data_IF_052565562760
#
_entry.id   IF_052565562760
#
_cell.length_a   1.000
_cell.length_b   1.000
_cell.length_c   1.000
_cell.angle_alpha   90.00
_cell.angle_beta   90.00
_cell.angle_gamma   90.00
#
_symmetry.space_group_name_H-M   'P 1'
#
loop_
_entity.id
_entity.type
_entity.pdbx_description
1 polymer ?
#
# COMPACT_ATOMS: atom_id res chain seq x y z
N UNK A 1 -8.82 -15.04 2.36
CA UNK A 1 -7.34 -13.84 2.10
C UNK A 1 -7.37 -12.58 3.13
N UNK A 2 -5.93 -11.96 3.52
CA UNK A 2 -5.94 -10.92 3.56
C UNK A 2 -4.82 -10.12 2.83
N UNK A 3 -5.32 -8.78 2.75
CA UNK A 3 -4.56 -7.66 1.80
C UNK A 3 -4.41 -6.70 2.75
N UNK A 4 -3.17 -6.19 2.95
CA UNK A 4 -2.80 -4.59 3.20
C UNK A 4 -2.56 -3.53 2.32
N UNK A 5 -3.21 -2.46 2.89
CA UNK A 5 -3.02 -1.78 1.23
C UNK A 5 -2.24 -0.13 2.23
N UNK A 6 -0.81 0.36 2.33
CA UNK A 6 -0.03 1.23 2.68
C UNK A 6 0.42 2.52 2.08
N UNK A 7 -0.05 3.43 2.30
CA UNK A 7 0.20 4.69 1.34
C UNK A 7 1.53 5.02 1.76
N UNK A 8 2.66 5.08 1.06
CA UNK A 8 3.48 5.80 1.12
C UNK A 8 3.95 6.56 2.29
N UNK A 9 4.52 6.88 3.21
CA UNK A 9 5.38 7.67 4.34
C UNK A 9 5.33 9.44 4.09
N UNK A 10 5.11 10.09 4.66
CA UNK A 10 5.54 12.03 4.61
C UNK A 10 6.70 11.81 3.68
N UNK A 11 7.02 12.38 2.61
CA UNK A 11 7.99 12.67 1.59
C UNK A 11 8.23 14.40 1.23
N UNK A 12 9.27 14.17 1.13
CA UNK A 12 9.54 15.90 0.66
C UNK A 12 8.82 17.20 -0.33
N UNK A 13 8.52 18.34 0.02
CA UNK A 13 7.30 18.89 -0.44
C UNK A 13 7.47 18.72 -2.40
N UNK A 14 6.99 19.26 -2.73
CA UNK A 14 6.86 18.81 -4.25
C UNK A 14 8.23 20.32 -4.74
N UNK A 15 8.78 19.76 -6.12
CA UNK A 15 9.39 20.72 -6.70
C UNK A 15 11.15 21.03 -6.05
N UNK A 16 11.08 20.25 -4.99
CA UNK A 16 12.56 19.96 -4.24
C UNK A 16 13.23 18.75 -5.10
N UNK A 17 12.52 18.13 -5.86
CA UNK A 17 12.98 16.68 -6.88
C UNK A 17 12.30 16.54 -7.81
N UNK A 18 12.71 15.72 -8.61
CA UNK A 18 11.35 15.35 -9.72
C UNK A 18 10.55 14.50 -8.71
N UNK A 19 9.04 14.53 -9.25
CA UNK A 19 8.18 13.23 -8.54
C UNK A 19 8.74 12.33 -8.24
N UNK A 20 8.89 11.67 -9.03
CA UNK A 20 9.05 9.71 -8.72
C UNK A 20 10.54 9.66 -7.57
N UNK A 21 11.58 10.44 -7.69
CA UNK A 21 12.52 10.44 -6.91
C UNK A 21 12.55 11.29 -5.60
N UNK A 22 10.78 12.02 -4.96
CA UNK A 22 11.08 12.53 -3.91
C UNK A 22 10.83 11.52 -2.56
N UNK A 23 11.77 11.31 -1.93
CA UNK A 23 12.36 10.97 -1.05
C UNK A 23 11.07 11.19 0.62
N UNK A 24 10.98 10.41 1.12
CA UNK A 24 10.56 10.14 2.87
C UNK A 24 11.04 11.25 3.84
N UNK A 25 10.39 12.16 4.02
CA UNK A 25 10.88 13.24 5.36
C UNK A 25 11.15 12.42 6.84
N UNK A 26 11.66 12.71 7.56
CA UNK A 26 12.51 11.88 9.03
C UNK A 26 10.91 12.08 9.47
N UNK A 27 10.03 12.86 9.72
CA UNK A 27 8.84 12.34 10.01
C UNK A 27 8.07 11.39 9.33
N UNK A 28 7.76 11.31 8.07
CA UNK A 28 7.29 9.99 7.31
C UNK A 28 8.12 9.23 7.33
N UNK A 29 9.14 8.46 8.12
CA UNK A 29 9.61 7.61 8.50
C UNK A 29 9.18 7.17 10.01
N UNK A 30 9.40 8.24 10.51
CA UNK A 30 8.78 7.81 11.84
C UNK A 30 7.44 7.18 11.99
N UNK A 31 6.46 7.88 10.71
CA UNK A 31 4.57 7.20 10.92
C UNK A 31 4.92 6.08 10.00
N UNK A 32 5.75 5.33 9.17
CA UNK A 32 5.93 4.05 8.36
C UNK A 32 6.22 3.32 9.79
N UNK A 33 7.21 3.39 11.11
CA UNK A 33 7.45 2.43 11.77
C UNK A 33 6.29 2.61 12.36
N UNK A 34 5.91 3.33 12.84
CA UNK A 34 4.18 3.18 13.12
C UNK A 34 2.69 2.25 12.90
N UNK A 35 3.22 2.44 11.42
CA UNK A 35 2.14 1.68 10.87
C UNK A 35 2.67 0.21 10.60
N UNK A 36 4.13 0.16 10.59
CA UNK A 36 4.92 -1.37 10.63
C UNK A 36 4.86 -2.21 11.77
N UNK A 37 4.53 -1.48 12.67
CA UNK A 37 4.31 -2.11 14.36
C UNK A 37 3.17 -3.19 14.18
N UNK A 38 1.76 -2.37 12.97
CA UNK A 38 0.60 -3.05 13.20
C UNK A 38 0.74 -4.29 12.24
N UNK A 39 1.41 -4.62 11.33
CA UNK A 39 1.78 -5.91 10.67
C UNK A 39 2.48 -7.00 11.21
N UNK A 40 3.32 -6.58 12.77
CA UNK A 40 4.05 -7.57 13.42
C UNK A 40 2.91 -8.33 13.82
N UNK A 41 3.43 -10.17 13.69
CA UNK A 41 2.57 -11.48 13.81
C UNK A 41 1.41 -11.65 12.80
N UNK A 42 1.69 -10.67 11.84
CA UNK A 42 0.68 -10.74 10.61
C UNK A 42 1.36 -11.97 9.41
N UNK A 43 0.59 -13.03 8.93
CA UNK A 43 1.03 -13.84 8.14
C UNK A 43 1.86 -12.83 6.61
N UNK A 44 2.09 -11.73 6.39
CA UNK A 44 2.44 -11.32 5.62
C UNK A 44 4.06 -12.09 4.59
N UNK A 45 3.63 -12.10 4.14
CA UNK A 45 4.59 -13.29 2.74
C UNK A 45 5.58 -12.08 1.69
N UNK A 46 4.40 -11.26 1.05
CA UNK A 46 5.44 -10.52 0.35
C UNK A 46 4.86 -8.76 -0.13
N UNK A 47 5.43 -8.24 -0.06
CA UNK A 47 5.51 -6.68 -0.49
C UNK A 47 5.45 -6.25 -1.63
N UNK A 48 4.61 -6.01 -2.38
CA UNK A 48 4.74 -5.24 -3.77
C UNK A 48 4.96 -3.73 -3.71
N UNK A 49 5.66 -2.79 -4.17
CA UNK A 49 5.89 -1.53 -3.75
C UNK A 49 5.90 -0.91 -5.52
N UNK A 50 5.35 0.57 -5.90
CA UNK A 50 5.53 1.32 -6.62
C UNK A 50 7.07 1.23 -6.71
N UNK A 51 7.37 1.60 -7.80
CA UNK A 51 9.01 2.27 -8.66
C UNK A 51 9.82 3.53 -7.78
N UNK A 52 8.34 4.52 -7.46
CA UNK A 52 8.79 5.47 -6.69
C UNK A 52 9.63 5.62 -5.53
N UNK A 53 10.48 6.47 -5.25
CA UNK A 53 11.51 6.41 -3.97
C UNK A 53 10.87 6.13 -3.00
N UNK A 54 9.85 7.14 -2.73
CA UNK A 54 8.98 7.40 -1.55
C UNK A 54 8.32 5.75 -1.04
N UNK A 55 7.54 5.38 -2.02
CA UNK A 55 7.17 4.07 -1.53
C UNK A 55 7.77 2.94 -1.82
N UNK A 56 9.46 2.66 -2.20
CA UNK A 56 10.62 2.21 -1.70
C UNK A 56 11.39 1.85 -0.67
N UNK A 57 11.41 2.92 -0.11
CA UNK A 57 11.63 3.28 1.34
C UNK A 57 10.60 2.96 2.30
N UNK A 58 9.27 3.24 1.93
CA UNK A 58 8.15 2.96 2.81
C UNK A 58 8.14 1.43 2.86
N UNK A 59 8.71 0.78 2.02
CA UNK A 59 8.47 -0.89 1.99
C UNK A 59 9.44 -1.28 2.43
N UNK A 60 10.62 -0.90 2.85
CA UNK A 60 11.85 -0.88 3.14
C UNK A 60 12.10 -1.31 4.66
N UNK A 61 11.02 -0.21 5.35
CA UNK A 61 11.22 0.45 6.06
C UNK A 61 10.18 -0.66 7.07
N UNK A 62 9.32 -1.24 6.39
CA UNK A 62 8.12 -2.05 7.02
C UNK A 62 9.14 -3.21 6.76
N UNK A 63 10.02 -3.88 5.77
CA UNK A 63 10.68 -4.86 6.06
C UNK A 63 11.20 -5.21 7.06
N UNK A 64 12.44 -4.15 7.39
CA UNK A 64 13.28 -4.17 8.52
C UNK A 64 12.38 -3.98 9.67
N UNK A 65 11.15 -3.52 9.42
CA UNK A 65 10.59 -3.60 10.99
C UNK A 65 10.13 -4.79 11.37
N UNK A 66 9.81 -5.63 10.76
CA UNK A 66 9.28 -7.29 10.95
C UNK A 66 9.88 -7.79 11.25
N UNK A 67 10.70 -8.06 11.52
CA UNK A 67 12.23 -9.02 11.86
C UNK A 67 12.37 -10.46 10.97
N UNK A 68 11.40 -10.25 10.32
CA UNK A 68 11.93 -11.33 9.11
C UNK A 68 11.51 -11.03 7.55
N UNK A 69 12.18 -11.54 6.16
CA UNK A 69 12.21 -10.60 5.42
C UNK A 69 11.14 -11.61 4.68
N UNK A 70 9.79 -10.60 4.34
CA UNK A 70 9.06 -11.14 3.78
C UNK A 70 9.64 -10.51 1.74
N UNK A 71 9.67 -11.10 0.64
CA UNK A 71 9.89 -10.91 -0.72
C UNK A 71 9.07 -9.35 -0.99
N UNK A 72 10.26 -8.54 -1.71
CA UNK A 72 9.98 -7.15 -1.57
C UNK A 72 10.11 -7.20 -3.63
N UNK A 73 9.11 -6.72 -4.15
CA UNK A 73 9.01 -6.88 -5.39
C UNK A 73 8.42 -5.41 -5.90
N UNK A 74 9.50 -5.04 -6.68
CA UNK A 74 8.71 -3.99 -7.65
C UNK A 74 7.66 -4.08 -8.79
N UNK A 75 7.13 -3.01 -8.62
CA UNK A 75 5.79 -3.34 -9.83
C UNK A 75 5.39 -1.92 -10.35
N UNK A 76 5.04 -1.28 -11.25
CA UNK A 76 4.77 -0.41 -12.32
C UNK A 76 2.98 -0.28 -12.22
N UNK A 77 2.68 -1.32 -12.11
CA UNK A 77 0.73 -1.34 -11.54
C UNK A 77 0.18 -0.72 -10.09
N UNK A 78 1.31 -0.46 -9.29
CA UNK A 78 1.29 0.51 -8.01
C UNK A 78 1.74 2.30 -8.33
N UNK A 79 1.80 2.64 -9.44
CA UNK A 79 2.09 4.13 -9.44
C UNK A 79 0.32 4.42 -9.69
N UNK A 80 0.69 6.29 -8.88
CA UNK A 80 -0.50 7.20 -8.79
C UNK A 80 -1.65 6.67 -10.07
N UNK A 81 -1.00 6.91 -11.21
CA UNK A 81 -2.07 6.54 -12.08
C UNK A 81 -2.59 5.48 -13.11
N UNK A 82 -2.43 4.61 -12.22
CA UNK A 82 -3.39 2.72 -12.03
C UNK A 82 -4.49 2.71 -11.70
N UNK A 83 -5.35 2.49 -12.52
CA UNK A 83 -6.68 2.01 -12.41
C UNK A 83 -6.63 0.65 -10.98
N UNK A 84 -7.57 0.92 -10.44
CA UNK A 84 -7.63 -0.16 -9.18
C UNK A 84 -7.97 -1.81 -10.07
N UNK A 85 -8.99 -1.76 -11.30
CA UNK A 85 -9.37 -3.12 -11.76
C UNK A 85 -7.81 -3.35 -12.61
N UNK A 86 -6.82 -2.92 -12.97
CA UNK A 86 -5.54 -3.37 -13.11
C UNK A 86 -4.32 -3.48 -12.00
N UNK A 87 -4.81 -3.15 -10.86
CA UNK A 87 -4.53 -3.95 -9.46
C UNK A 87 -5.02 -5.53 -9.11
N UNK A 88 -6.01 -5.62 -9.38
CA UNK A 88 -6.77 -6.88 -8.89
C UNK A 88 -6.35 -8.12 -9.78
N UNK A 89 -6.05 -7.44 -11.10
CA UNK A 89 -5.69 -8.62 -12.57
C UNK A 89 -3.85 -9.27 -11.49
N UNK A 90 -3.59 -8.42 -10.76
CA UNK A 90 -2.33 -9.23 -10.50
C UNK A 90 -2.36 -10.03 -8.97
N UNK A 91 -3.75 -9.78 -8.56
CA UNK A 91 -3.68 -10.34 -6.99
C UNK A 91 -4.70 -11.76 -6.82
N UNK A 92 -4.92 -12.29 -7.93
CA UNK A 92 -5.90 -13.53 -8.49
C UNK A 92 -5.15 -14.58 -7.41
N UNK A 93 -3.91 -14.96 -7.58
CA UNK A 93 -3.34 -15.94 -6.86
C UNK A 93 -2.75 -15.59 -5.58
N UNK A 94 -2.24 -14.49 -5.01
CA UNK A 94 -1.85 -13.69 -3.76
C UNK A 94 -2.56 -13.62 -2.81
N UNK A 95 -1.87 -14.64 -1.82
CA UNK A 95 -2.54 -14.31 -0.42
C UNK A 95 -1.52 -13.60 0.91
N UNK A 96 -1.93 -12.65 1.51
CA UNK A 96 -1.17 -12.20 2.52
C UNK A 96 -0.03 -10.92 2.20
N UNK A 97 -0.36 -10.19 0.97
CA UNK A 97 0.49 -9.25 0.72
C UNK A 97 0.21 -7.62 0.89
N UNK A 98 1.53 -7.37 1.06
CA UNK A 98 1.02 -5.67 1.36
C UNK A 98 1.12 -4.74 -0.20
N UNK A 99 0.30 -3.76 -0.41
CA UNK A 99 0.41 -2.93 -1.13
C UNK A 99 1.24 -1.63 -0.64
N UNK A 100 2.38 -1.10 -1.48
CA UNK A 100 2.85 0.00 -1.22
C UNK A 100 2.64 0.99 -2.12
N UNK A 101 2.19 2.20 -1.83
CA UNK A 101 1.04 2.78 -2.88
C UNK A 101 0.88 4.40 -2.75
N UNK A 102 0.35 5.02 -3.89
CA UNK A 102 0.13 6.69 -3.39
C UNK A 102 -1.82 6.71 -3.73
N UNK A 103 -2.12 8.27 -3.56
CA UNK A 103 -3.38 8.78 -3.98
C UNK A 103 -3.13 8.95 -5.10
N UNK A 104 -3.54 8.83 -5.98
CA UNK A 104 -5.36 8.48 -6.06
C UNK A 104 -6.07 7.46 -5.64
N UNK A 105 -4.77 6.38 -6.12
CA UNK A 105 -4.82 5.02 -6.32
C UNK A 105 -5.28 3.96 -5.10
N UNK A 106 -4.80 4.52 -3.76
CA UNK A 106 -4.72 3.59 -2.80
C UNK A 106 -6.49 4.19 -2.37
N UNK A 107 -6.82 5.02 -1.94
CA UNK A 107 -7.88 5.64 -1.76
C UNK A 107 -9.12 4.95 -2.79
N UNK A 108 -8.75 5.23 -4.30
CA UNK A 108 -9.99 4.44 -5.39
C UNK A 108 -9.88 2.69 -4.67
N UNK A 109 -8.77 1.84 -4.80
CA UNK A 109 -8.61 0.30 -4.34
C UNK A 109 -9.53 -0.12 -3.47
N UNK A 110 -9.56 0.78 -2.29
CA UNK A 110 -9.98 0.73 -1.11
C UNK A 110 -11.64 0.74 -1.59
N UNK A 111 -12.18 1.67 -1.91
CA UNK A 111 -13.57 1.71 -2.15
C UNK A 111 -13.36 0.59 -3.02
N UNK A 112 -12.85 0.62 -4.30
CA UNK A 112 -13.28 -0.66 -5.30
C UNK A 112 -13.23 -1.94 -4.84
N UNK A 113 -12.93 -2.10 -3.93
CA UNK A 113 -12.37 -3.62 -3.53
C UNK A 113 -13.72 -4.14 -1.87
N UNK A 114 -13.82 -2.89 -1.88
CA UNK A 114 -15.43 -2.88 -0.57
C UNK A 114 -16.74 -2.75 -1.33
N UNK A 115 -16.93 -1.69 -2.17
CA UNK A 115 -18.34 -1.65 -2.84
C UNK A 115 -18.46 -1.56 -4.38
N UNK A 116 -17.20 -2.21 -5.03
CA UNK A 116 -17.44 -2.34 -6.59
C UNK A 116 -17.66 -1.29 -7.48
N UNK A 117 -17.21 0.03 -6.86
CA UNK A 117 -17.49 1.17 -7.77
C UNK A 117 -16.66 2.02 -7.08
N UNK A 118 -16.17 3.00 -7.93
CA UNK A 118 -15.28 3.93 -7.71
C UNK A 118 -15.83 5.11 -7.01
N UNK A 119 -17.08 5.62 -6.87
CA UNK A 119 -17.70 6.61 -6.57
C UNK A 119 -17.80 6.75 -4.93
N UNK A 120 -17.03 5.94 -4.03
CA UNK A 120 -16.88 6.21 -2.69
C UNK A 120 -15.47 5.66 -2.26
N UNK A 121 -14.25 6.45 -3.08
CA UNK A 121 -12.87 6.50 -2.33
C UNK A 121 -12.88 6.32 -0.43
N UNK A 122 -12.02 5.61 -0.51
CA UNK A 122 -11.38 5.97 0.72
C UNK A 122 -10.41 7.53 0.74
N UNK A 123 -10.35 7.69 2.35
CA UNK A 123 -9.43 9.20 2.86
C UNK A 123 -8.05 8.21 3.18
N UNK A 124 -7.01 8.12 2.85
CA UNK A 124 -5.70 7.89 3.26
C UNK A 124 -4.87 8.71 3.43
N UNK A 125 -4.47 9.14 4.86
CA UNK A 125 -3.30 9.69 5.12
C UNK A 125 -1.84 9.05 4.49
N UNK A 126 -0.65 10.01 4.91
CA UNK A 126 0.58 9.26 4.67
C UNK A 126 0.89 8.01 5.57
N UNK A 127 1.82 6.93 5.55
CA UNK A 127 1.79 6.10 6.10
C UNK A 127 0.44 5.39 6.59
N UNK A 128 -0.88 6.06 6.10
CA UNK A 128 -2.02 5.00 6.44
C UNK A 128 -1.78 3.52 5.96
N UNK A 129 -2.34 2.75 7.18
CA UNK A 129 -2.62 1.22 6.96
C UNK A 129 -4.03 0.58 6.75
N UNK A 130 -4.36 0.26 5.68
CA UNK A 130 -5.92 -0.41 5.80
C UNK A 130 -5.74 -1.54 5.96
N UNK A 131 -6.12 -2.52 6.21
CA UNK A 131 -6.63 -3.99 6.11
C UNK A 131 -7.77 -4.55 5.76
N UNK A 132 -7.49 -5.27 4.66
CA UNK A 132 -8.91 -6.02 4.08
C UNK A 132 -8.65 -7.69 4.08
N UNK A 133 -10.03 -8.02 4.31
CA UNK A 133 -10.49 -9.60 4.75
C UNK A 133 -11.54 -9.86 3.63
N UNK A 134 -11.48 -10.88 2.62
CA UNK A 134 -12.34 -11.33 1.81
C UNK A 134 -11.86 -12.63 1.50
N UNK A 135 -12.58 -13.52 0.80
CA UNK A 135 -12.14 -15.25 0.10
C UNK A 135 -11.32 -14.71 -0.80
N UNK A 136 -11.62 -13.67 -1.94
CA UNK A 136 -10.95 -13.20 -3.40
C UNK A 136 -10.70 -11.57 -3.50
N UNK A 137 -9.73 -11.24 -3.96
CA UNK A 137 -9.75 -10.41 -4.39
C UNK A 137 -10.33 -9.27 -5.48
N UNK A 138 -11.14 -9.25 -5.51
CA UNK A 138 -13.01 -8.87 -6.30
C UNK A 138 -13.24 -7.90 -5.70
N UNK A 139 -13.54 -7.27 -7.16
CA UNK A 139 -14.44 -5.55 -6.66
C UNK A 139 -15.71 -5.95 -5.87
N UNK A 140 -15.62 -5.16 -4.71
CA UNK A 140 -16.84 -5.18 -4.32
C UNK A 140 -17.15 -6.53 -2.94
N UNK A 141 -15.59 -7.52 -3.08
CA UNK A 141 -15.77 -8.63 -2.27
C UNK A 141 -15.19 -8.72 -0.76
N UNK A 142 -14.31 -7.88 -0.85
CA UNK A 142 -13.46 -7.00 0.29
C UNK A 142 -13.99 -6.63 1.26
N UNK A 143 -13.99 -6.77 2.80
CA UNK A 143 -14.14 -5.79 3.86
C UNK A 143 -12.93 -5.25 4.52
N UNK A 144 -13.00 -3.91 4.44
CA UNK A 144 -11.98 -3.25 5.21
C UNK A 144 -12.50 -3.55 6.48
N UNK A 145 -11.15 -3.99 7.60
CA UNK A 145 -11.31 -4.39 8.93
C UNK A 145 -10.62 -3.16 9.52
N UNK A 146 -9.59 -2.34 9.16
CA UNK A 146 -8.82 -1.27 9.69
C UNK A 146 -8.14 -0.29 8.76
N UNK A 147 -9.01 0.67 8.93
CA UNK A 147 -7.82 1.81 8.32
C UNK A 147 -7.04 2.54 9.57
#
# INVERSE_FOLDING_TARGET
MKLWVLRHGEAEPHGVRPDPERVLTVHGREEVLLSAGRLMGEPLRVIYASPYVRAQQTAQLVREALGFEPELITVDWLTPQTRPAEVLKHLEDQDNVLLVSHNPLVGSLLGFLQHGHLQQPEQVQTAGLAELEGDIPLAGAMKLKRL
#
